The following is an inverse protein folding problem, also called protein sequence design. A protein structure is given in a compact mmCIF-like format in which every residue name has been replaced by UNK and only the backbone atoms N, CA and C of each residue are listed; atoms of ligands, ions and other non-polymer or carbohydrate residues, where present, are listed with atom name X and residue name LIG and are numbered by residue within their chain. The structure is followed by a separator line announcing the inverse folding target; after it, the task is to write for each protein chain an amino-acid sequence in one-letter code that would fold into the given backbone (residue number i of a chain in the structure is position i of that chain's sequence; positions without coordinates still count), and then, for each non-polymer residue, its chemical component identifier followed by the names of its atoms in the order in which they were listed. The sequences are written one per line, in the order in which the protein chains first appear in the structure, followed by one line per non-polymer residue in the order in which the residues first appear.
data_IF_921187976777
#
_entry.id   IF_921187976777
#
_cell.length_a   1.000
_cell.length_b   1.000
_cell.length_c   1.000
_cell.angle_alpha   90.00
_cell.angle_beta   90.00
_cell.angle_gamma   90.00
#
_symmetry.space_group_name_H-M   'P 1'
#
loop_
_entity.id
_entity.type
_entity.pdbx_description
1 polymer ?
#
# COMPACT_ATOMS: atom_id res chain seq x y z
N UNK A 1 7.84 12.84 5.89
CA UNK A 1 7.29 11.90 5.86
C UNK A 1 5.57 11.92 5.95
N UNK A 2 4.56 11.23 5.04
CA UNK A 2 2.96 11.65 5.09
C UNK A 2 2.72 10.26 6.12
N UNK A 3 1.24 11.11 6.76
CA UNK A 3 0.91 9.56 7.66
C UNK A 3 -0.11 9.29 7.22
N UNK A 4 0.10 8.03 6.23
CA UNK A 4 -0.87 7.78 5.44
C UNK A 4 -2.22 6.91 6.44
N UNK A 5 -1.63 6.12 7.49
CA UNK A 5 -2.49 4.91 8.32
C UNK A 5 -1.70 5.01 10.11
N UNK A 6 -2.30 5.00 10.92
CA UNK A 6 -2.29 4.92 12.52
C UNK A 6 -2.75 3.65 12.79
N UNK A 7 -2.43 3.31 14.29
CA UNK A 7 -2.75 2.23 14.69
C UNK A 7 -4.41 1.71 14.37
N UNK A 8 -5.07 2.55 14.79
CA UNK A 8 -6.64 2.96 14.53
C UNK A 8 -6.82 2.33 13.02
N UNK A 9 -6.30 2.07 11.82
CA UNK A 9 -6.47 1.99 11.26
C UNK A 9 -6.37 0.00 10.88
N UNK A 10 -5.84 -0.47 11.28
CA UNK A 10 -5.40 -2.13 11.73
C UNK A 10 -6.81 -2.55 12.33
N UNK A 11 -7.49 -3.32 11.31
CA UNK A 11 -8.86 -3.70 11.73
C UNK A 11 -8.86 -5.03 11.50
N UNK A 12 -7.83 -6.02 11.37
CA UNK A 12 -7.17 -7.57 11.38
C UNK A 12 -7.22 -8.07 12.72
N UNK A 13 -8.33 -8.83 13.14
CA UNK A 13 -8.44 -9.09 14.70
C UNK A 13 -7.37 -9.61 15.50
N UNK A 14 -5.87 -10.63 14.04
CA UNK A 14 -5.13 -11.01 14.49
C UNK A 14 -3.69 -10.16 14.84
N UNK A 15 -4.17 -8.88 14.29
CA UNK A 15 -3.19 -7.98 14.54
C UNK A 15 -3.08 -6.82 15.55
N UNK A 16 -4.61 -6.32 16.16
CA UNK A 16 -4.55 -5.83 16.64
C UNK A 16 -3.88 -5.34 18.08
N UNK A 17 -3.04 -3.89 18.10
CA UNK A 17 -2.51 -4.31 18.96
C UNK A 17 -0.81 -4.98 18.95
N UNK A 18 -0.84 -5.18 18.03
CA UNK A 18 0.52 -6.29 17.81
C UNK A 18 1.41 -5.56 16.33
N UNK A 19 0.81 -4.59 15.73
CA UNK A 19 1.42 -3.73 14.58
C UNK A 19 2.02 -2.72 15.57
N UNK A 20 3.51 -2.81 15.26
CA UNK A 20 4.29 -1.74 16.08
C UNK A 20 4.36 -0.28 15.83
N UNK A 21 4.89 0.76 16.19
CA UNK A 21 4.77 2.08 15.45
C UNK A 21 5.80 1.95 14.45
N UNK A 22 7.11 1.03 14.71
CA UNK A 22 7.84 1.39 13.60
C UNK A 22 7.84 0.60 12.50
N UNK A 23 6.77 -0.65 12.55
CA UNK A 23 5.94 -1.10 11.36
C UNK A 23 5.12 -0.30 10.72
N UNK A 24 4.56 0.39 11.62
CA UNK A 24 3.87 1.59 11.04
C UNK A 24 4.49 2.53 9.88
N UNK A 25 5.29 3.22 10.39
CA UNK A 25 6.45 4.40 9.89
C UNK A 25 7.00 3.52 8.84
N UNK A 26 7.28 2.20 8.74
CA UNK A 26 8.11 1.70 7.58
C UNK A 26 6.58 1.63 6.68
N UNK A 27 5.47 1.29 6.91
CA UNK A 27 4.98 1.38 5.81
C UNK A 27 4.26 2.66 5.31
N UNK A 28 4.23 3.80 5.92
CA UNK A 28 4.12 5.48 5.68
C UNK A 28 4.99 5.48 4.82
N UNK A 29 6.37 5.21 5.04
CA UNK A 29 7.77 5.48 4.18
C UNK A 29 7.40 4.63 3.08
N UNK A 30 7.36 3.33 2.49
CA UNK A 30 7.28 2.80 1.59
C UNK A 30 5.98 2.63 0.81
N UNK A 31 5.41 3.92 1.31
CA UNK A 31 4.15 4.56 0.37
C UNK A 31 4.63 5.62 -0.04
N UNK A 32 5.86 7.08 0.35
CA UNK A 32 5.70 7.82 0.50
C UNK A 32 7.41 7.66 -0.61
N UNK A 33 7.64 6.72 -0.86
CA UNK A 33 8.83 5.61 -1.58
C UNK A 33 8.37 5.43 -2.83
N UNK A 34 7.04 5.28 -3.32
CA UNK A 34 6.52 4.80 -4.32
C UNK A 34 6.23 6.57 -4.91
N UNK A 35 5.09 7.59 -4.08
CA UNK A 35 5.12 8.73 -4.38
C UNK A 35 6.01 9.74 -4.98
N UNK A 36 7.25 9.52 -4.78
CA UNK A 36 8.45 10.09 -4.84
C UNK A 36 8.96 9.24 -6.15
N UNK A 37 8.99 7.95 -6.31
CA UNK A 37 9.08 7.39 -7.79
C UNK A 37 8.73 7.91 -8.65
N UNK A 38 7.10 8.72 -8.40
CA UNK A 38 6.47 9.16 -9.43
C UNK A 38 6.67 10.57 -9.62
N UNK A 39 7.85 10.98 -8.61
CA UNK A 39 8.22 12.92 -8.43
C UNK A 39 6.58 13.23 -7.93
N UNK A 40 5.74 13.04 -7.16
CA UNK A 40 4.76 13.55 -6.44
C UNK A 40 5.18 14.27 -5.51
N UNK A 41 5.17 15.48 -5.52
CA UNK A 41 5.81 16.26 -4.40
C UNK A 41 5.36 16.90 -3.01
N UNK A 42 3.56 16.44 -3.20
CA UNK A 42 2.92 16.81 -2.28
C UNK A 42 1.53 15.98 -2.46
N UNK A 43 1.40 14.50 -1.67
CA UNK A 43 0.85 13.91 -1.62
C UNK A 43 -0.38 14.17 -1.21
N UNK A 44 -1.71 13.55 -1.26
CA UNK A 44 -2.85 13.66 -0.90
C UNK A 44 -3.06 12.14 -0.67
N UNK A 45 -3.38 11.81 1.00
CA UNK A 45 -4.10 10.21 1.30
C UNK A 45 -5.08 9.90 0.60
N UNK A 46 -4.88 8.99 -0.19
CA UNK A 46 -6.71 8.35 -0.90
C UNK A 46 -7.20 7.31 0.05
N UNK A 47 -7.69 6.35 -0.36
CA UNK A 47 -8.46 5.17 0.14
C UNK A 47 -7.38 4.35 -0.50
N UNK A 48 -6.73 4.32 -1.65
CA UNK A 48 -5.76 3.21 -2.63
C UNK A 48 -4.27 3.26 -1.59
N UNK A 49 -3.46 4.59 -1.28
CA UNK A 49 -2.75 4.78 -0.89
C UNK A 49 -2.63 4.21 0.55
N UNK A 50 -3.86 4.64 1.36
CA UNK A 50 -4.12 4.23 2.62
C UNK A 50 -4.26 2.10 2.69
N UNK A 51 -4.85 1.98 1.84
CA UNK A 51 -5.03 0.28 1.72
C UNK A 51 -3.88 -0.40 1.60
N UNK A 52 -2.79 0.69 0.58
CA UNK A 52 -1.33 -0.17 0.54
C UNK A 52 -0.66 0.09 1.84
N UNK A 53 -0.43 0.84 2.28
CA UNK A 53 0.15 1.56 3.84
C UNK A 53 -0.26 -0.02 4.88
N UNK A 54 -1.77 0.34 5.09
CA UNK A 54 -2.08 -0.72 6.16
C UNK A 54 -2.02 -2.53 5.64
N UNK A 55 -1.57 -2.73 4.44
CA UNK A 55 -1.58 -3.79 3.75
C UNK A 55 -0.02 -4.40 4.10
N UNK A 56 1.10 -3.01 3.59
CA UNK A 56 2.12 -3.18 3.98
C UNK A 56 3.01 -3.41 5.55
N UNK A 57 1.57 -2.74 6.63
CA UNK A 57 2.01 -2.74 7.48
C UNK A 57 2.02 -4.23 8.19
N UNK A 58 0.66 -4.85 8.31
CA UNK A 58 -0.19 -6.11 8.49
C UNK A 58 0.84 -6.75 8.21
N UNK A 59 0.85 -7.04 6.92
CA UNK A 59 2.75 -7.92 6.31
C UNK A 59 3.78 -8.45 6.70
N UNK A 60 4.06 -6.96 7.18
CA UNK A 60 5.82 -6.74 8.22
C UNK A 60 5.39 -7.56 10.03
N UNK A 61 4.54 -6.92 10.17
CA UNK A 61 3.94 -7.51 11.49
C UNK A 61 3.74 -8.84 11.63
N UNK A 62 2.64 -9.44 10.57
CA UNK A 62 2.66 -11.49 10.44
C UNK A 62 4.13 -11.74 9.98
N UNK A 63 5.12 -11.20 9.46
CA UNK A 63 6.35 -12.01 9.33
C UNK A 63 6.99 -11.76 10.56
N UNK A 64 6.95 -10.87 11.48
CA UNK A 64 7.51 -10.70 12.62
C UNK A 64 7.30 -11.71 13.78
N UNK A 65 5.74 -11.92 13.52
CA UNK A 65 4.95 -12.94 14.64
C UNK A 65 5.55 -14.33 14.12
N UNK A 66 5.66 -14.93 12.92
CA UNK A 66 5.50 -16.00 12.99
C UNK A 66 6.26 -17.01 13.65
N UNK A 67 6.15 -17.85 14.39
CA UNK A 67 6.54 -18.75 15.19
C UNK A 67 6.60 -18.56 16.65
N UNK A 68 6.18 -17.36 17.44
CA UNK A 68 6.30 -16.20 18.33
C UNK A 68 5.26 -16.98 19.07
N UNK A 69 4.12 -17.15 19.16
CA UNK A 69 3.05 -17.32 19.38
C UNK A 69 2.38 -18.98 18.94
N UNK A 70 2.77 -19.50 20.15
CA UNK A 70 2.32 -21.22 19.74
C UNK A 70 0.43 -21.44 19.93
N UNK A 71 0.00 -20.48 20.29
CA UNK A 71 -1.36 -20.22 20.63
C UNK A 71 -2.49 -19.45 19.01
N UNK A 72 -1.49 -19.40 17.99
CA UNK A 72 -1.58 -19.03 16.77
C UNK A 72 -1.64 -20.30 15.44
N UNK A 73 -1.53 -21.48 16.32
CA UNK A 73 -1.40 -22.79 15.22
C UNK A 73 -2.53 -22.93 15.23
N UNK A 74 -3.33 -23.15 13.90
CA UNK A 74 -4.51 -23.54 13.15
C UNK A 74 -4.49 -25.06 12.74
N UNK A 75 -4.98 -26.01 13.34
CA UNK A 75 -6.02 -26.93 12.40
C UNK A 75 -4.85 -28.52 12.63
N UNK A 76 -5.15 -29.45 12.06
CA UNK A 76 -4.11 -30.53 12.34
C UNK A 76 -2.71 -30.47 11.55
N UNK A 77 -2.47 -29.69 10.70
CA UNK A 77 -1.00 -29.70 10.67
C UNK A 77 -0.05 -28.78 11.20
N UNK A 78 -1.41 -27.72 12.02
CA UNK A 78 -0.12 -27.00 12.95
C UNK A 78 0.55 -25.95 12.12
N UNK A 79 -0.92 -25.15 11.34
CA UNK A 79 0.06 -24.22 10.43
C UNK A 79 0.11 -22.82 10.99
N UNK A 80 0.91 -22.35 11.17
CA UNK A 80 0.72 -20.77 11.73
C UNK A 80 -0.26 -19.55 11.08
N UNK A 81 -0.82 -19.09 12.13
CA UNK A 81 -1.87 -18.58 11.52
C UNK A 81 -1.46 -17.12 10.67
N UNK A 82 -0.08 -16.56 11.37
CA UNK A 82 0.94 -15.47 10.79
C UNK A 82 1.23 -15.30 9.73
N UNK A 83 1.76 -17.16 9.66
CA UNK A 83 2.00 -17.70 8.17
C UNK A 83 1.14 -17.28 7.04
N UNK A 84 -0.20 -18.04 7.43
CA UNK A 84 -1.14 -18.23 6.54
C UNK A 84 -1.34 -16.38 6.20
N UNK A 85 -1.90 -15.69 7.22
CA UNK A 85 -1.95 -13.78 7.05
C UNK A 85 -1.00 -13.42 6.14
N UNK A 86 0.68 -13.17 6.31
CA UNK A 86 1.75 -13.04 5.73
C UNK A 86 1.47 -13.35 4.41
N UNK A 87 1.01 -14.50 3.72
CA UNK A 87 0.67 -14.86 2.26
C UNK A 87 -0.32 -14.04 1.80
N UNK A 88 -1.34 -13.94 2.65
CA UNK A 88 -2.21 -12.75 1.96
C UNK A 88 -2.00 -11.63 1.76
N UNK A 89 -1.34 -11.14 2.48
CA UNK A 89 -1.21 -9.47 2.97
C UNK A 89 -0.03 -8.79 1.68
N UNK A 90 1.05 -9.93 1.73
CA UNK A 90 2.62 -10.18 0.68
C UNK A 90 1.41 -10.37 -0.42
N UNK A 91 1.11 -10.93 -1.03
CA UNK A 91 0.34 -11.20 -2.15
C UNK A 91 -0.64 -9.14 -2.82
N UNK A 92 -2.07 -8.51 -1.69
CA UNK A 92 -2.49 -7.58 -1.71
C UNK A 92 -1.49 -6.61 -1.78
N UNK A 93 -0.03 -6.71 -1.46
CA UNK A 93 0.90 -5.58 -1.41
C UNK A 93 1.00 -5.55 -3.14
N UNK A 94 1.67 -6.99 -3.75
CA UNK A 94 2.26 -7.21 -4.92
C UNK A 94 0.67 -6.49 -5.90
N UNK A 95 -0.14 -6.74 -5.70
CA UNK A 95 -1.48 -6.52 -6.85
C UNK A 95 -1.42 -5.35 -6.57
N UNK A 96 -1.99 -4.69 -5.21
CA UNK A 96 -1.92 -3.32 -5.03
C UNK A 96 -0.50 -2.22 -5.54
N UNK A 97 0.31 -2.93 -5.36
CA UNK A 97 1.85 -1.90 -6.30
C UNK A 97 1.62 -2.51 -7.78
N UNK A 98 0.92 -2.83 -8.81
CA UNK A 98 0.64 -2.91 -9.75
C UNK A 98 -0.85 -2.46 -10.35
N UNK A 99 -0.88 -2.22 -9.75
CA UNK A 99 -2.42 -1.10 -9.42
C UNK A 99 -2.48 0.17 -9.50
N UNK A 100 -1.30 0.10 -8.19
CA UNK A 100 -1.23 2.14 -7.79
C UNK A 100 -0.52 2.78 -8.95
N UNK A 101 -1.45 4.01 -9.59
CA UNK A 101 -0.72 5.00 -10.33
C UNK A 101 -0.47 6.09 -9.55
N UNK A 102 0.38 6.99 -10.71
CA UNK A 102 0.63 8.28 -9.90
C UNK A 102 -0.48 9.56 -9.58
N UNK A 103 -1.60 9.31 -9.65
CA UNK A 103 -2.90 9.58 -9.67
C UNK A 103 -3.15 9.12 -8.51
N UNK A 104 -3.09 8.56 -8.13
CA UNK A 104 -3.58 8.00 -6.83
C UNK A 104 -3.34 8.38 -5.50
N UNK A 105 -2.16 9.58 -5.92
CA UNK A 105 -1.03 10.18 -5.10
C UNK A 105 -1.62 12.04 -4.79
N UNK A 106 -2.86 12.04 -5.66
CA UNK A 106 -3.15 13.77 -5.94
C UNK A 106 -4.52 13.89 -5.60
N UNK A 107 -4.47 14.72 -5.37
CA UNK A 107 -5.97 15.65 -5.19
C UNK A 107 -6.82 15.80 -6.44
N UNK A 108 -7.94 15.69 -6.29
CA UNK A 108 -9.12 15.13 -7.78
C UNK A 108 -8.57 16.59 -8.43
N UNK A 109 -8.35 17.79 -7.93
CA UNK A 109 -8.19 18.78 -8.93
C UNK A 109 -6.95 18.60 -9.55
N UNK A 110 -5.81 17.96 -8.93
CA UNK A 110 -4.61 18.01 -9.84
C UNK A 110 -4.30 16.94 -10.28
N UNK A 111 -5.82 15.90 -10.95
CA UNK A 111 -6.05 14.67 -11.65
C UNK A 111 -6.35 15.28 -12.96
N UNK A 112 -7.10 16.34 -12.93
CA UNK A 112 -7.79 16.71 -14.96
C UNK A 112 -6.33 17.62 -15.48
N UNK A 113 -5.33 18.01 -14.74
CA UNK A 113 -4.13 18.62 -15.61
C UNK A 113 -3.50 17.90 -16.38
N UNK A 114 -3.30 16.32 -15.94
CA UNK A 114 -2.35 15.14 -16.60
C UNK A 114 -3.18 14.60 -17.69
N UNK A 115 -4.48 14.50 -17.79
CA UNK A 115 -5.48 13.78 -18.75
C UNK A 115 -5.43 15.11 -19.97
N UNK A 116 -5.58 16.62 -19.19
CA UNK A 116 -5.81 17.66 -20.62
C UNK A 116 -4.12 17.32 -20.91
N UNK A 117 -2.82 17.22 -20.30
CA UNK A 117 -1.73 17.21 -21.51
C UNK A 117 -1.39 15.94 -22.51
N UNK A 118 -2.20 15.04 -21.98
CA UNK A 118 -2.12 13.58 -23.04
C UNK A 118 -2.43 13.97 -23.72
N UNK A 119 -4.17 14.45 -23.68
CA UNK A 119 -4.97 15.05 -25.43
C UNK A 119 -3.94 15.62 -26.43
N UNK A 120 -3.46 16.39 -26.08
CA UNK A 120 -2.94 17.19 -27.09
C UNK A 120 -1.72 16.57 -27.79
N UNK A 121 -1.11 15.35 -27.34
CA UNK A 121 0.24 14.47 -28.16
C UNK A 121 -0.10 13.84 -29.21
N UNK A 122 -1.47 13.06 -28.50
CA UNK A 122 -2.11 12.16 -29.70
C UNK A 122 -2.71 12.80 -31.48
N UNK A 123 -2.72 14.31 -30.77
CA UNK A 123 -3.67 14.74 -32.34
C UNK A 123 -2.75 15.55 -33.28
N UNK A 124 -1.57 14.88 -33.79
CA UNK A 124 -0.96 15.81 -35.02
C UNK A 124 0.19 14.21 -35.96
N UNK A 125 -1.03 13.30 -36.04
CA UNK A 125 -0.46 12.57 -37.25
C UNK A 125 -0.21 13.54 -38.21
N UNK A 126 1.17 14.69 -38.41
CA UNK A 126 1.49 14.81 -39.64
C UNK A 126 1.41 14.19 -41.04
N UNK A 127 0.39 14.02 -41.82
CA UNK A 127 0.63 13.48 -42.99
C UNK A 127 1.12 14.30 -43.79
N UNK A 128 2.64 13.66 -44.50
CA UNK A 128 3.53 14.32 -45.64
C UNK A 128 2.34 13.80 -46.53
N UNK A 129 2.20 14.21 -47.85
CA UNK A 129 1.63 14.21 -48.85
C UNK A 129 3.13 14.29 -49.89
#
# INVERSE_FOLDING_TARGET
MTEYIREDDIADQLLINRVTDQEIADANEYVDRIAAAYNVKKVTVTPMTKKLAVAVASRDCCLNLIGTDASAMIGDRQEDAYSIKYKIYASLVEDLRGRILKADFLADEEKDDEEERGAWTRAVSISRS
#
